data_IF_113025147349
#
_entry.id   IF_113025147349
#
_cell.length_a   1.000
_cell.length_b   1.000
_cell.length_c   1.000
_cell.angle_alpha   90.00
_cell.angle_beta   90.00
_cell.angle_gamma   90.00
#
_symmetry.space_group_name_H-M   'P 1'
#
loop_
_entity.id
_entity.type
_entity.pdbx_description
1 polymer ?
#
# COMPACT_ATOMS: atom_id res chain seq x y z
N UNK A 1 -0.91 -4.73 -13.42
CA UNK A 1 -0.19 -5.93 -14.02
C UNK A 1 -1.26 -6.85 -13.77
N UNK A 2 -0.96 -8.13 -14.56
CA UNK A 2 -1.48 -9.62 -13.68
C UNK A 2 -0.40 -10.02 -13.19
N UNK A 3 -0.56 -11.01 -11.88
CA UNK A 3 0.60 -11.91 -11.43
C UNK A 3 0.30 -13.26 -12.07
N UNK A 4 1.24 -13.97 -11.78
CA UNK A 4 1.24 -15.42 -12.02
C UNK A 4 0.01 -16.42 -11.67
N UNK A 5 -0.81 -15.60 -10.53
CA UNK A 5 -2.01 -15.74 -10.08
C UNK A 5 -3.47 -15.29 -10.41
N UNK A 6 -3.70 -14.68 -11.38
CA UNK A 6 -4.20 -13.99 -12.30
C UNK A 6 -4.71 -12.51 -11.51
N UNK A 7 -4.59 -12.36 -10.18
CA UNK A 7 -4.24 -11.04 -8.90
C UNK A 7 -3.87 -9.70 -10.07
N UNK A 8 -4.37 -8.91 -9.74
CA UNK A 8 -4.11 -7.20 -10.15
C UNK A 8 -3.03 -7.06 -9.06
N UNK A 9 -1.58 -7.00 -9.51
CA UNK A 9 -0.43 -6.57 -8.94
C UNK A 9 0.40 -4.55 -9.14
N UNK A 10 -0.04 -4.27 -7.98
CA UNK A 10 -0.03 -2.37 -8.39
C UNK A 10 1.36 -2.14 -7.39
N UNK A 11 2.10 -3.07 -7.13
CA UNK A 11 2.98 -2.88 -6.10
C UNK A 11 4.13 -1.11 -6.42
N UNK A 12 4.33 -1.39 -8.16
CA UNK A 12 5.08 -0.11 -8.39
C UNK A 12 4.37 0.91 -8.23
N UNK A 13 3.18 0.88 -8.77
CA UNK A 13 2.06 2.19 -8.34
C UNK A 13 2.10 2.47 -7.18
N UNK A 14 1.98 1.78 -6.25
CA UNK A 14 1.59 1.98 -4.76
C UNK A 14 2.81 2.67 -4.49
N UNK A 15 3.72 2.28 -4.48
CA UNK A 15 5.11 2.97 -3.90
C UNK A 15 4.98 4.05 -4.04
N UNK A 16 5.16 4.71 -5.99
CA UNK A 16 4.57 5.61 -6.33
C UNK A 16 4.05 6.66 -5.97
N UNK A 17 2.84 6.05 -5.34
CA UNK A 17 1.77 7.56 -4.57
C UNK A 17 2.44 7.49 -3.27
N UNK A 18 2.63 6.33 -2.52
CA UNK A 18 3.45 6.99 -1.51
C UNK A 18 4.54 7.79 -1.64
N UNK A 19 5.44 7.49 -2.17
CA UNK A 19 6.37 9.10 -2.66
C UNK A 19 5.59 10.57 -2.91
N UNK A 20 4.45 10.32 -3.65
CA UNK A 20 3.85 11.56 -4.26
C UNK A 20 3.04 12.58 -2.90
N UNK A 21 2.46 11.37 -2.24
CA UNK A 21 1.96 11.58 -1.18
C UNK A 21 2.92 11.93 -0.12
N UNK A 22 3.47 11.61 0.19
CA UNK A 22 4.50 12.22 0.83
C UNK A 22 5.33 13.38 0.64
N UNK A 23 6.34 13.32 -0.37
CA UNK A 23 6.49 14.72 -1.22
C UNK A 23 5.29 15.93 -0.95
N UNK A 24 4.16 15.59 -0.98
CA UNK A 24 3.11 16.87 -1.06
C UNK A 24 2.65 17.31 0.65
N UNK A 25 3.50 16.31 1.46
CA UNK A 25 3.51 16.69 3.02
C UNK A 25 4.32 17.36 3.20
N UNK A 26 5.83 17.08 2.79
CA UNK A 26 7.01 18.16 2.61
C UNK A 26 6.87 19.57 2.26
N UNK A 27 5.73 19.58 1.45
CA UNK A 27 5.29 20.57 0.84
C UNK A 27 5.01 21.89 2.02
N UNK A 28 3.64 21.40 2.42
CA UNK A 28 3.04 21.54 3.23
C UNK A 28 4.27 21.62 4.72
N UNK A 29 4.61 21.34 5.30
CA UNK A 29 5.21 20.76 6.86
C UNK A 29 6.70 21.00 6.08
N UNK A 30 7.40 20.49 7.32
CA UNK A 30 8.82 20.77 7.86
C UNK A 30 9.68 19.42 7.00
N UNK A 31 10.34 19.92 5.80
CA UNK A 31 11.28 18.80 5.75
C UNK A 31 12.03 18.36 6.14
N UNK A 32 11.59 16.22 6.06
CA UNK A 32 12.86 15.52 6.57
C UNK A 32 14.23 16.03 6.36
N UNK A 33 15.11 15.86 7.49
CA UNK A 33 16.07 16.16 7.34
C UNK A 33 17.39 15.38 7.35
N UNK A 34 16.88 13.70 7.45
CA UNK A 34 17.19 12.53 7.75
C UNK A 34 16.79 11.37 6.80
N UNK A 35 17.72 10.57 6.51
CA UNK A 35 17.05 9.33 5.91
C UNK A 35 15.51 8.75 6.76
N UNK A 36 16.11 8.84 7.68
CA UNK A 36 15.48 8.21 8.72
C UNK A 36 13.96 8.53 8.98
N UNK A 37 14.00 9.86 9.64
CA UNK A 37 12.70 10.64 8.90
C UNK A 37 11.99 10.50 7.94
N UNK A 38 12.36 10.48 6.56
CA UNK A 38 12.26 9.86 5.42
C UNK A 38 11.43 8.89 5.52
N UNK A 39 11.75 7.60 5.76
CA UNK A 39 11.38 6.57 5.97
C UNK A 39 10.48 6.50 7.28
N UNK A 40 10.17 7.09 7.94
CA UNK A 40 9.01 6.74 8.90
C UNK A 40 7.90 7.90 8.55
N UNK A 41 8.44 8.63 7.62
CA UNK A 41 7.25 9.67 6.84
C UNK A 41 6.70 8.38 5.68
N UNK A 42 7.32 7.52 4.99
CA UNK A 42 6.57 6.93 3.93
C UNK A 42 5.92 5.92 4.86
N UNK A 43 6.34 5.22 5.95
CA UNK A 43 5.86 4.55 7.10
C UNK A 43 4.63 4.85 7.80
N UNK A 44 3.95 6.04 7.65
CA UNK A 44 3.24 6.50 8.03
C UNK A 44 2.34 7.00 7.04
N UNK A 45 2.11 7.28 5.49
CA UNK A 45 1.34 7.22 4.65
C UNK A 45 1.26 6.31 4.14
N UNK A 46 2.04 4.97 4.70
CA UNK A 46 1.16 3.69 3.75
C UNK A 46 -0.10 3.22 5.34
N UNK A 47 0.75 3.56 6.47
CA UNK A 47 -0.09 3.20 7.63
C UNK A 47 -2.01 4.26 7.31
N UNK A 48 -1.71 5.36 6.97
CA UNK A 48 -2.54 6.39 6.63
C UNK A 48 -3.78 5.68 5.46
N UNK A 49 -2.79 5.41 4.40
CA UNK A 49 -3.79 4.82 2.84
C UNK A 49 -4.23 3.41 3.92
N UNK A 50 -3.66 2.63 4.16
CA UNK A 50 -4.78 1.34 4.58
C UNK A 50 -5.86 2.17 5.90
N UNK A 51 -5.93 2.33 6.46
CA UNK A 51 -6.70 3.11 7.49
C UNK A 51 -7.89 3.62 6.51
N UNK A 52 -7.23 4.18 5.30
CA UNK A 52 -8.49 5.14 4.77
C UNK A 52 -9.22 3.93 3.70
N UNK A 53 -8.27 3.16 3.73
CA UNK A 53 -8.88 1.85 2.45
C UNK A 53 -10.41 1.21 3.20
N UNK A 54 -9.81 0.57 4.73
CA UNK A 54 -10.87 0.10 5.06
C UNK A 54 -11.83 0.70 5.76
N UNK A 55 -11.85 2.40 6.17
CA UNK A 55 -12.88 3.19 6.23
C UNK A 55 -13.70 2.95 4.91
N UNK A 56 -13.24 3.03 3.79
CA UNK A 56 -14.03 3.15 2.36
C UNK A 56 -14.78 1.78 2.73
N UNK A 57 -14.43 0.88 2.61
CA UNK A 57 -14.60 -1.00 2.89
C UNK A 57 -15.86 -0.71 3.55
N UNK A 58 -15.39 -0.15 5.18
CA UNK A 58 -16.47 -0.01 5.69
C UNK A 58 -17.16 0.59 5.50
N UNK A 59 -17.44 1.96 4.79
CA UNK A 59 -18.38 2.55 4.10
C UNK A 59 -19.32 1.65 3.19
N UNK A 60 -18.69 0.99 2.18
CA UNK A 60 -19.27 0.32 1.14
C UNK A 60 -20.06 -0.90 1.76
N UNK A 61 -19.49 -1.58 2.56
CA UNK A 61 -20.36 -2.96 3.37
C UNK A 61 -21.64 -2.37 4.02
N UNK A 62 -22.62 -0.99 4.00
CA UNK A 62 -22.82 -0.81 4.39
C UNK A 62 -24.59 -0.31 3.51
N UNK A 63 -23.68 -0.03 1.70
CA UNK A 63 -24.71 -0.31 0.81
C UNK A 63 -25.72 -1.14 0.48
N UNK A 64 -27.21 -1.14 0.78
CA UNK A 64 -28.24 -1.82 0.67
C UNK A 64 -27.71 -2.89 -0.88
N UNK A 65 -27.52 -2.44 -1.68
CA UNK A 65 -26.95 -3.02 -3.18
C UNK A 65 -25.57 -4.59 -2.64
N UNK A 66 -25.49 -4.14 -1.42
CA UNK A 66 -24.20 -4.93 -1.16
C UNK A 66 -24.85 -6.21 -0.04
N UNK A 67 -25.93 -5.34 0.24
CA UNK A 67 -26.47 -6.88 1.65
C UNK A 67 -26.67 -8.02 0.76
N UNK A 68 -26.41 -9.18 1.86
CA UNK A 68 -26.20 -10.71 1.06
C UNK A 68 -24.92 -11.10 0.82
N UNK A 69 -23.94 -10.11 0.60
CA UNK A 69 -22.68 -10.79 0.00
C UNK A 69 -21.41 -10.28 1.43
N UNK A 70 -21.00 -11.53 1.27
CA UNK A 70 -19.74 -11.90 2.19
C UNK A 70 -18.43 -10.95 1.46
N UNK A 71 -18.53 -9.65 1.73
CA UNK A 71 -17.55 -8.89 1.59
C UNK A 71 -16.18 -8.81 1.84
N UNK A 72 -16.31 -9.67 3.43
CA UNK A 72 -15.14 -9.64 3.56
C UNK A 72 -14.58 -11.06 3.48
N UNK A 73 -14.98 -11.86 2.83
CA UNK A 73 -14.22 -13.01 2.43
C UNK A 73 -14.04 -12.72 1.07
N UNK A 74 -14.66 -11.96 -0.09
CA UNK A 74 -14.32 -12.01 -1.38
C UNK A 74 -13.31 -11.19 -1.33
N UNK A 75 -12.80 -9.92 -0.38
CA UNK A 75 -11.56 -9.54 -0.29
C UNK A 75 -10.54 -10.12 0.04
N UNK A 76 -11.15 -11.35 1.09
CA UNK A 76 -9.74 -12.38 1.83
C UNK A 76 -9.21 -13.06 0.44
N UNK A 77 -10.15 -13.91 -0.13
CA UNK A 77 -10.09 -14.39 -1.03
C UNK A 77 -9.20 -14.12 -2.14
N UNK A 78 -9.48 -12.73 -2.51
CA UNK A 78 -8.96 -11.67 -3.41
C UNK A 78 -7.68 -11.68 -3.31
N UNK A 79 -6.92 -11.18 -1.57
CA UNK A 79 -5.48 -11.11 -1.17
C UNK A 79 -4.81 -11.87 -1.02
N UNK A 80 -5.46 -13.09 -0.75
CA UNK A 80 -4.49 -14.09 -0.12
C UNK A 80 -3.54 -13.99 1.06
N UNK A 81 -2.70 -15.08 1.27
CA UNK A 81 -1.79 -14.95 2.04
C UNK A 81 -0.62 -14.15 0.65
N UNK A 82 0.62 -13.11 1.23
CA UNK A 82 1.35 -12.49 0.96
C UNK A 82 2.53 -13.66 0.66
N UNK A 83 3.16 -14.32 -0.88
CA UNK A 83 3.74 -14.99 -1.50
C UNK A 83 5.09 -14.64 -1.03
N UNK A 84 6.18 -15.37 -1.23
CA UNK A 84 7.67 -15.07 -0.44
C UNK A 84 7.63 -14.51 -1.97
N UNK A 85 7.01 -14.50 -3.30
CA UNK A 85 7.49 -13.99 -4.83
C UNK A 85 7.13 -12.86 -4.38
N UNK A 86 5.90 -12.17 -3.55
CA UNK A 86 5.31 -10.63 -3.46
C UNK A 86 6.44 -10.10 -3.05
N UNK A 87 7.08 -10.77 -2.00
CA UNK A 87 7.77 -9.78 -0.73
C UNK A 87 9.13 -9.81 -1.28
N UNK A 88 9.36 -10.62 -1.90
CA UNK A 88 10.83 -10.71 -3.29
C UNK A 88 10.83 -9.85 -3.86
N UNK A 89 10.02 -9.27 -4.39
CA UNK A 89 9.45 -8.13 -5.81
C UNK A 89 9.17 -7.21 -5.03
N UNK A 90 8.49 -6.71 -3.51
CA UNK A 90 8.66 -6.08 -2.89
C UNK A 90 10.14 -5.27 -2.44
N UNK A 91 10.81 -6.29 -2.30
CA UNK A 91 12.03 -5.63 -1.63
C UNK A 91 12.86 -5.14 -3.16
N UNK A 92 12.82 -5.86 -3.88
CA UNK A 92 13.75 -5.22 -5.12
C UNK A 92 12.94 -3.99 -5.60
N UNK A 93 11.65 -3.62 -5.42
CA UNK A 93 11.38 -2.61 -5.58
C UNK A 93 11.54 -1.10 -4.74
N UNK A 94 11.68 -1.53 -3.20
CA UNK A 94 11.94 -0.92 -2.27
C UNK A 94 13.33 -0.61 -2.36
N UNK A 95 14.54 -1.27 -2.44
CA UNK A 95 15.85 -1.43 -2.88
C UNK A 95 16.24 -0.50 -4.28
N UNK A 96 15.88 -0.51 -5.45
CA UNK A 96 15.87 0.04 -6.13
C UNK A 96 14.75 1.44 -5.63
N UNK A 97 14.24 1.98 -5.08
CA UNK A 97 14.00 3.26 -5.08
C UNK A 97 14.72 3.52 -3.32
N UNK A 98 15.79 3.14 -3.06
CA UNK A 98 17.04 3.65 -1.78
C UNK A 98 15.78 3.76 -0.74
N UNK A 99 15.06 2.75 -0.24
CA UNK A 99 13.89 2.86 0.75
C UNK A 99 14.71 1.68 1.52
N UNK A 100 14.91 0.85 1.36
CA UNK A 100 15.81 -0.58 2.07
C UNK A 100 17.42 -0.51 1.55
N UNK A 101 18.34 -1.22 1.99
CA UNK A 101 19.85 -0.97 1.46
C UNK A 101 19.68 -2.57 0.88
N UNK A 102 20.59 -2.31 0.02
CA UNK A 102 20.60 -3.75 -0.78
C UNK A 102 20.88 -4.84 0.05
N UNK A 103 20.63 -5.90 0.21
CA UNK A 103 20.42 -6.92 0.52
C UNK A 103 21.36 -8.19 0.75
#
# INVERSE_FOLDING_TARGET
>A
MLDDSGRFEFTGELLDLVEEVWCGYQEKEKPANTPTERLAGLLYVVAALRQDIEAIWSLLATRPELRGINLTGLLQEEMGPVSDDTLTRLRAEMARRNWLDEA
#
